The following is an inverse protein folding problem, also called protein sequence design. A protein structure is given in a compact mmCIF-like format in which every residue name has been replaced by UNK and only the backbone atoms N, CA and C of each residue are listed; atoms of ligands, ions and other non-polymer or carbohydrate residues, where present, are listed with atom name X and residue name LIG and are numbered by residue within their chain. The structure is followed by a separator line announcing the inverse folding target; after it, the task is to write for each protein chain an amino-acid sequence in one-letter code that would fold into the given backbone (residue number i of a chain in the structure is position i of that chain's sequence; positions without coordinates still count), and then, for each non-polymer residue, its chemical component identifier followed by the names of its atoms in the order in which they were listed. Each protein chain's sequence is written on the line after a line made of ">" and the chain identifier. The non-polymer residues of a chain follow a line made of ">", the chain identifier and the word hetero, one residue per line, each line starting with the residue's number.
data_IF_418294930536
#
_entry.id   IF_418294930536
#
_cell.length_a   1.000
_cell.length_b   1.000
_cell.length_c   1.000
_cell.angle_alpha   90.00
_cell.angle_beta   90.00
_cell.angle_gamma   90.00
#
_symmetry.space_group_name_H-M   'P 1'
#
loop_
_entity.id
_entity.type
_entity.pdbx_description
1 polymer ?
#
# COMPACT_ATOMS: atom_id res chain seq x y z
N UNK A 1 4.87 -4.05 -1.84
CA UNK A 1 5.38 -4.12 -0.54
C UNK A 1 5.06 -3.48 -0.05
N UNK A 2 4.97 -3.37 1.36
CA UNK A 2 4.68 -2.50 2.34
C UNK A 2 5.39 -3.58 4.18
N UNK A 3 5.90 -2.37 4.48
CA UNK A 3 6.51 -2.55 5.86
C UNK A 3 6.14 -1.46 6.60
N UNK A 4 5.91 -1.99 8.17
CA UNK A 4 5.58 -1.14 9.04
C UNK A 4 6.45 -1.30 10.30
N UNK A 5 6.66 -0.31 11.10
CA UNK A 5 7.90 -0.74 12.40
C UNK A 5 6.96 0.48 13.59
N UNK A 6 6.55 -0.29 14.28
CA UNK A 6 6.95 0.18 15.69
C UNK A 6 7.85 0.80 16.47
N UNK A 7 8.65 2.27 17.01
CA UNK A 7 9.80 1.91 17.31
C UNK A 7 9.39 2.72 18.76
N UNK A 8 9.71 2.31 20.03
CA UNK A 8 10.11 2.98 21.34
C UNK A 8 10.89 3.98 21.07
N UNK A 9 10.62 5.43 21.57
CA UNK A 9 11.20 7.02 21.38
C UNK A 9 11.17 7.69 22.47
N UNK A 10 12.02 8.36 22.30
CA UNK A 10 11.75 9.80 23.20
C UNK A 10 10.91 10.47 22.18
N UNK A 11 10.29 11.17 22.78
CA UNK A 11 10.02 12.79 22.31
C UNK A 11 10.70 14.16 22.13
N UNK A 12 10.71 14.99 21.17
CA UNK A 12 11.66 16.17 21.40
C UNK A 12 11.39 16.65 22.94
N UNK A 13 10.57 16.42 23.51
CA UNK A 13 10.71 16.92 25.24
C UNK A 13 11.24 15.49 26.53
N UNK A 14 11.64 14.71 25.77
CA UNK A 14 12.63 13.69 26.44
C UNK A 14 11.21 12.47 26.77
N UNK A 15 10.24 13.03 26.73
CA UNK A 15 9.15 12.21 27.15
C UNK A 15 8.58 10.48 26.06
N UNK A 16 8.09 9.32 26.66
CA UNK A 16 8.27 8.30 26.19
C UNK A 16 7.45 7.81 25.11
N UNK A 17 7.39 7.69 24.22
CA UNK A 17 6.71 7.68 22.73
C UNK A 17 6.59 6.74 22.26
N UNK A 18 6.21 6.43 21.09
CA UNK A 18 6.13 5.25 20.02
C UNK A 18 5.56 6.06 19.01
N UNK A 19 6.98 5.64 17.47
CA UNK A 19 6.72 6.04 16.53
C UNK A 19 6.42 5.28 15.73
N UNK A 20 5.84 5.63 14.56
CA UNK A 20 5.12 4.51 13.21
C UNK A 20 5.79 5.03 11.91
N UNK A 21 6.75 4.04 11.75
CA UNK A 21 7.24 4.04 10.05
C UNK A 21 6.66 2.96 9.08
N UNK A 22 6.29 4.04 8.31
CA UNK A 22 5.98 2.89 7.01
C UNK A 22 6.96 2.81 5.67
N UNK A 23 6.72 1.67 4.93
CA UNK A 23 7.59 1.85 3.73
C UNK A 23 6.98 1.05 3.01
N UNK A 24 6.92 1.74 1.90
CA UNK A 24 5.54 1.22 0.91
C UNK A 24 6.51 1.78 -0.89
N UNK A 25 6.08 0.39 -1.14
CA UNK A 25 6.46 0.14 -2.68
C UNK A 25 4.84 -0.49 -3.26
N UNK A 26 3.98 -0.52 -3.16
CA UNK A 26 2.79 -0.81 -3.68
C UNK A 26 1.39 -0.01 -3.59
N UNK A 27 0.70 -0.47 -4.22
CA UNK A 27 -1.03 -0.05 -4.33
C UNK A 27 -1.76 -0.30 -2.89
N UNK A 28 -1.12 -0.92 -1.83
CA UNK A 28 -1.37 -1.75 -0.86
C UNK A 28 -1.72 0.10 0.16
N UNK A 29 -2.90 -0.27 0.94
CA UNK A 29 -3.37 0.84 1.94
C UNK A 29 -2.80 0.35 3.40
N UNK A 30 -2.20 1.65 4.22
CA UNK A 30 -1.88 1.60 5.56
C UNK A 30 -3.07 2.24 6.20
N UNK A 31 -3.99 1.26 6.89
CA UNK A 31 -4.95 2.01 7.85
C UNK A 31 -4.02 1.95 9.19
N UNK A 32 -4.39 3.13 10.13
CA UNK A 32 -3.57 2.97 11.45
C UNK A 32 -5.20 3.26 12.05
N UNK A 33 -5.34 2.00 12.85
CA UNK A 33 -6.53 1.72 13.72
C UNK A 33 -6.25 2.31 15.42
N UNK A 34 -7.41 2.37 15.92
CA UNK A 34 -7.34 2.01 17.47
C UNK A 34 -8.75 1.26 17.50
N UNK A 35 -8.43 0.87 18.81
CA UNK A 35 -9.69 -0.45 19.74
C UNK A 35 -11.28 0.42 19.56
N UNK A 36 -11.15 1.72 19.17
CA UNK A 36 -12.65 2.53 19.54
C UNK A 36 -13.30 2.89 17.98
N UNK A 37 -12.56 2.16 16.99
CA UNK A 37 -13.14 1.42 15.61
C UNK A 37 -12.95 2.97 14.96
N UNK A 38 -11.75 3.91 15.17
CA UNK A 38 -10.72 4.88 14.57
C UNK A 38 -10.07 4.44 12.92
N UNK A 39 -10.30 4.43 12.01
CA UNK A 39 -9.59 4.16 10.92
C UNK A 39 -8.88 5.59 10.20
N UNK A 40 -7.59 6.14 9.64
CA UNK A 40 -7.12 6.55 9.44
C UNK A 40 -5.99 6.01 8.20
N UNK A 41 -5.97 6.74 6.86
CA UNK A 41 -4.85 6.35 5.68
C UNK A 41 -3.53 6.90 6.53
N UNK A 42 -2.87 6.30 6.24
CA UNK A 42 -1.11 7.27 6.53
C UNK A 42 -0.60 7.10 5.57
N UNK A 43 -1.06 6.45 4.38
CA UNK A 43 0.06 6.51 3.08
C UNK A 43 -0.89 6.67 2.05
N UNK A 44 -1.12 7.34 1.16
CA UNK A 44 -1.62 7.33 0.35
C UNK A 44 -1.23 5.90 -0.77
N UNK A 45 -2.20 5.47 -1.50
CA UNK A 45 -1.49 3.97 -2.50
C UNK A 45 -0.85 4.65 -3.78
N UNK A 46 0.06 3.73 -4.37
CA UNK A 46 0.61 3.82 -5.63
C UNK A 46 0.08 3.66 -6.04
N UNK A 47 -0.42 4.45 -7.43
CA UNK A 47 -1.34 4.25 -8.32
C UNK A 47 -0.56 5.08 -9.93
N UNK A 48 -0.85 4.00 -10.84
CA UNK A 48 -0.37 5.04 -12.08
C UNK A 48 -1.11 6.13 -12.45
N UNK A 49 -2.79 6.60 -12.08
CA UNK A 49 -3.22 7.74 -12.22
C UNK A 49 -2.53 8.86 -11.60
N UNK A 50 -1.67 8.74 -10.22
CA UNK A 50 -0.99 9.70 -10.12
C UNK A 50 0.50 10.34 -10.42
N UNK A 51 0.86 9.51 -11.44
CA UNK A 51 2.27 9.42 -12.14
C UNK A 51 1.81 9.65 -13.75
N UNK A 52 0.62 10.00 -14.27
CA UNK A 52 0.63 9.97 -15.67
C UNK A 52 0.89 10.34 -15.90
N UNK A 53 1.47 11.85 -15.82
CA UNK A 53 2.48 12.44 -16.90
C UNK A 53 3.62 12.34 -16.89
N UNK A 54 4.47 11.23 -15.54
CA UNK A 54 5.53 10.63 -15.73
C UNK A 54 5.75 9.63 -16.80
N UNK A 55 4.91 8.56 -16.32
CA UNK A 55 4.52 7.33 -17.53
C UNK A 55 4.39 8.08 -18.80
N UNK A 56 3.57 8.77 -19.11
CA UNK A 56 3.70 9.14 -20.80
C UNK A 56 4.62 9.78 -21.68
N UNK A 57 5.44 10.66 -20.62
CA UNK A 57 6.67 11.37 -20.85
C UNK A 57 7.59 9.89 -21.33
N UNK A 58 7.71 9.06 -20.18
CA UNK A 58 8.32 7.67 -20.04
C UNK A 58 7.96 7.04 -21.66
N UNK A 59 6.71 6.88 -22.26
CA UNK A 59 6.66 6.78 -23.16
C UNK A 59 5.78 5.00 -22.91
N UNK A 60 5.03 5.26 -21.81
CA UNK A 60 3.60 4.37 -21.47
C UNK A 60 2.46 4.74 -22.04
N UNK A 61 1.76 3.58 -22.49
CA UNK A 61 0.49 3.88 -22.88
C UNK A 61 -0.48 3.99 -21.93
N UNK A 62 -0.90 5.51 -21.85
CA UNK A 62 -2.00 6.00 -20.34
C UNK A 62 -3.15 5.93 -20.92
N UNK A 63 -4.21 5.44 -20.73
CA UNK A 63 -5.45 5.82 -21.57
C UNK A 63 -6.29 7.14 -19.94
N UNK A 64 -7.33 7.27 -20.20
CA UNK A 64 -8.07 8.39 -19.51
C UNK A 64 -8.38 7.79 -18.12
N UNK A 65 -8.67 7.06 -17.67
CA UNK A 65 -8.32 6.56 -16.30
C UNK A 65 -7.52 6.45 -15.89
N UNK A 66 -6.23 6.97 -16.49
CA UNK A 66 -4.93 6.99 -16.13
C UNK A 66 -4.16 5.49 -15.65
N UNK A 67 -4.97 3.75 -16.46
CA UNK A 67 -4.49 2.83 -16.67
C UNK A 67 -3.09 3.09 -17.47
N UNK A 68 -2.40 2.61 -17.14
CA UNK A 68 -0.96 2.02 -18.17
C UNK A 68 -0.95 1.20 -18.61
N UNK A 69 0.18 1.08 -19.83
CA UNK A 69 0.23 -0.31 -20.27
C UNK A 69 1.42 -0.24 -21.05
N UNK A 70 2.41 -1.35 -21.26
CA UNK A 70 3.39 -1.61 -21.68
C UNK A 70 3.30 -3.13 -22.93
N UNK A 71 3.36 -2.58 -24.20
CA UNK A 71 3.48 -3.77 -25.12
C UNK A 71 4.67 -4.17 -25.06
N UNK A 72 4.82 -5.42 -24.76
CA UNK A 72 6.20 -6.51 -24.31
C UNK A 72 6.31 -7.44 -25.82
N UNK A 73 7.21 -7.83 -25.80
CA UNK A 73 8.07 -8.40 -27.09
C UNK A 73 8.95 -9.34 -26.55
N UNK A 74 9.19 -11.00 -26.16
CA UNK A 74 10.31 -11.49 -26.50
C UNK A 74 11.41 -11.19 -26.79
N UNK A 75 12.95 -11.60 -26.44
CA UNK A 75 13.80 -11.38 -27.40
C UNK A 75 13.39 -12.37 -28.50
N UNK A 76 13.82 -11.88 -29.50
CA UNK A 76 13.28 -13.00 -30.87
C UNK A 76 11.96 -13.04 -31.67
N UNK A 77 11.21 -11.85 -30.70
CA UNK A 77 9.98 -11.90 -31.62
C UNK A 77 9.60 -10.25 -32.24
N UNK A 78 9.58 -9.96 -33.62
CA UNK A 78 9.03 -8.91 -34.08
C UNK A 78 7.97 -8.06 -34.07
N UNK A 79 6.82 -8.73 -32.96
CA UNK A 79 5.50 -8.27 -32.84
C UNK A 79 5.32 -8.35 -31.05
N UNK A 80 4.72 -7.86 -30.27
CA UNK A 80 4.53 -7.98 -29.21
C UNK A 80 3.90 -8.56 -29.06
N UNK A 81 4.14 -9.87 -28.05
CA UNK A 81 3.41 -10.77 -27.74
C UNK A 81 2.49 -10.65 -26.80
N UNK A 82 2.28 -9.90 -25.90
CA UNK A 82 1.70 -9.44 -24.80
C UNK A 82 1.28 -8.30 -24.13
N UNK A 83 0.53 -8.08 -23.98
CA UNK A 83 -0.12 -6.49 -23.19
C UNK A 83 -0.44 -6.54 -21.81
N UNK A 84 0.65 -5.66 -20.81
CA UNK A 84 0.59 -5.74 -19.68
C UNK A 84 0.63 -4.53 -19.21
N UNK A 85 -0.62 -4.93 -18.21
CA UNK A 85 -1.05 -3.74 -17.52
C UNK A 85 -0.39 -3.42 -16.25
N UNK A 86 -0.30 -2.26 -15.80
CA UNK A 86 0.71 -1.74 -14.58
C UNK A 86 0.11 -1.47 -13.10
N UNK A 87 -0.24 -2.51 -12.71
CA UNK A 87 -1.08 -2.30 -11.34
C UNK A 87 -0.71 -1.32 -10.33
N UNK A 88 0.57 -0.87 -9.85
CA UNK A 88 1.13 0.11 -9.34
C UNK A 88 2.07 1.28 -9.87
N UNK A 89 2.14 2.97 -9.31
CA UNK A 89 3.40 3.47 -10.30
C UNK A 89 4.93 3.10 -9.43
N UNK A 90 4.69 1.70 -8.57
CA UNK A 90 6.03 1.60 -7.82
C UNK A 90 6.06 0.06 -8.00
N UNK A 91 7.02 -0.80 -8.44
CA UNK A 91 6.84 -2.08 -7.99
C UNK A 91 8.42 -3.16 -7.65
N UNK A 92 8.24 -3.75 -6.99
CA UNK A 92 9.02 -4.56 -7.11
C UNK A 92 8.93 -5.61 -7.93
N UNK A 93 9.59 -6.33 -8.99
CA UNK A 93 9.72 -7.01 -10.12
C UNK A 93 9.17 -6.07 -11.27
N UNK A 94 8.81 -6.77 -12.10
CA UNK A 94 7.90 -6.15 -13.30
C UNK A 94 8.59 -5.57 -14.32
N UNK A 95 9.69 -6.54 -14.69
CA UNK A 95 10.84 -6.45 -15.95
C UNK A 95 10.19 -5.94 -17.18
N UNK A 96 8.70 -6.16 -17.73
CA UNK A 96 7.75 -5.12 -18.90
C UNK A 96 8.62 -3.65 -18.61
N UNK A 97 8.12 -3.42 -17.12
CA UNK A 97 8.00 -1.96 -17.29
C UNK A 97 9.36 -1.36 -16.90
N UNK A 98 10.11 -2.35 -16.74
CA UNK A 98 11.52 -1.42 -15.95
C UNK A 98 12.93 -1.56 -17.40
N UNK A 99 12.18 -2.34 -18.67
CA UNK A 99 13.56 -2.56 -19.49
C UNK A 99 14.37 -1.09 -20.34
N UNK A 100 13.15 0.11 -19.90
CA UNK A 100 14.35 1.37 -20.46
C UNK A 100 14.96 2.00 -19.58
N UNK A 101 16.24 2.49 -19.92
CA UNK A 101 16.81 3.80 -18.90
C UNK A 101 16.20 4.79 -18.70
N UNK A 102 14.90 4.56 -18.85
CA UNK A 102 14.41 5.72 -18.56
C UNK A 102 12.92 5.56 -17.43
N UNK A 103 12.90 4.23 -17.07
CA UNK A 103 12.25 3.50 -16.32
C UNK A 103 11.37 4.04 -15.33
N UNK A 104 10.24 5.22 -15.54
CA UNK A 104 9.42 5.64 -14.75
C UNK A 104 8.98 5.08 -13.10
N UNK A 105 9.06 3.41 -13.67
CA UNK A 105 8.78 2.42 -12.39
C UNK A 105 9.54 1.83 -11.49
N UNK A 106 9.95 2.20 -10.36
CA UNK A 106 10.82 2.02 -9.66
C UNK A 106 10.34 1.09 -8.25
N UNK A 107 11.53 0.10 -7.78
CA UNK A 107 11.76 -0.15 -6.58
C UNK A 107 11.90 0.61 -5.13
N UNK A 108 11.85 1.57 -5.09
CA UNK A 108 12.27 2.10 -4.68
C UNK A 108 11.55 2.57 -3.42
N UNK A 109 11.11 2.65 -2.03
CA UNK A 109 10.17 2.24 -1.12
C UNK A 109 9.89 4.02 -1.36
N UNK A 110 8.52 4.93 -0.93
CA UNK A 110 8.29 5.74 0.00
C UNK A 110 8.16 5.50 1.43
N UNK A 111 8.97 6.11 1.84
CA UNK A 111 9.36 6.07 3.73
C UNK A 111 8.55 7.34 4.61
N UNK A 112 8.10 7.22 5.06
CA UNK A 112 6.89 8.45 5.75
C UNK A 112 7.09 7.60 7.53
N UNK A 113 7.57 8.66 8.17
CA UNK A 113 7.54 8.56 9.57
C UNK A 113 5.95 9.29 9.72
N UNK A 114 4.78 8.74 10.17
CA UNK A 114 3.73 8.92 10.08
C UNK A 114 3.38 10.06 11.35
N UNK A 115 3.85 9.87 12.49
CA UNK A 115 3.20 10.43 13.70
C UNK A 115 3.88 9.45 14.95
N UNK A 116 4.19 10.97 16.00
CA UNK A 116 4.52 10.20 17.45
C UNK A 116 3.21 9.92 17.96
N UNK A 117 3.33 9.22 19.23
CA UNK A 117 2.31 8.96 19.97
C UNK A 117 2.93 8.70 21.64
N UNK A 118 2.34 9.87 22.70
CA UNK A 118 2.71 9.53 23.58
C UNK A 118 1.98 8.38 24.05
N UNK A 119 3.05 7.63 24.68
CA UNK A 119 2.76 6.07 25.61
C UNK A 119 1.00 6.43 26.75
N UNK A 120 0.25 6.72 26.31
CA UNK A 120 -0.86 7.29 27.30
C UNK A 120 -1.42 5.58 27.92
N UNK A 121 -1.88 5.27 28.87
CA UNK A 121 -2.05 3.95 29.47
C UNK A 121 -3.45 4.19 28.61
N UNK A 122 -4.22 2.75 28.09
CA UNK A 122 -5.12 2.33 27.44
C UNK A 122 -5.43 2.37 26.41
N UNK A 123 -4.40 3.14 25.36
CA UNK A 123 -4.87 3.14 24.14
C UNK A 123 -3.82 2.24 23.35
N UNK A 124 -4.66 1.12 22.56
CA UNK A 124 -4.44 0.21 21.70
C UNK A 124 -4.35 0.22 20.27
N UNK A 125 -3.06 0.78 19.66
CA UNK A 125 -3.25 0.96 18.24
C UNK A 125 -2.52 -0.01 17.66
N UNK A 126 -2.88 -0.73 16.55
CA UNK A 126 -3.01 -0.81 15.18
C UNK A 126 -3.06 -0.80 13.48
N UNK A 127 -1.91 -1.74 13.30
CA UNK A 127 -1.94 -1.09 11.28
C UNK A 127 -2.52 -2.79 10.83
N UNK A 128 -3.59 -1.69 9.97
CA UNK A 128 -4.48 -2.92 9.24
C UNK A 128 -3.88 -2.19 7.86
N UNK A 129 -3.28 -3.53 7.26
CA UNK A 129 -2.34 -3.16 5.59
C UNK A 129 -3.28 -4.14 4.62
N UNK A 130 -4.12 -3.74 3.94
CA UNK A 130 -5.24 -4.07 2.97
C UNK A 130 -4.58 -3.89 1.29
N UNK A 131 -5.01 -4.15 0.58
CA UNK A 131 -4.63 -4.67 -0.86
C UNK A 131 -5.81 -3.56 -1.35
N UNK A 132 -5.12 -2.86 -2.35
CA UNK A 132 -6.04 -2.27 -3.13
C UNK A 132 -7.14 -2.98 -3.81
N UNK A 133 -7.15 -4.00 -3.92
CA UNK A 133 -8.69 -4.81 -4.74
C UNK A 133 -9.19 -5.00 -3.74
N UNK A 134 -9.16 -5.04 -2.45
CA UNK A 134 -10.36 -4.82 -1.19
C UNK A 134 -10.97 -4.10 -0.74
N UNK A 135 -10.11 -2.33 -0.94
CA UNK A 135 -10.54 -1.42 -1.22
C UNK A 135 -11.14 -0.70 -2.46
N UNK A 136 -11.56 -1.42 -3.31
CA UNK A 136 -11.97 -0.82 -4.35
C UNK A 136 -13.46 -1.78 -4.33
N UNK A 137 -13.75 -2.38 -3.56
CA UNK A 137 -15.48 -2.74 -3.35
C UNK A 137 -15.82 -2.54 -1.76
N UNK A 138 -14.92 -2.15 -0.85
CA UNK A 138 -15.01 -2.32 0.60
C UNK A 138 -14.80 -0.37 1.15
N UNK A 139 -15.14 -0.01 1.48
CA UNK A 139 -14.82 0.89 2.73
C UNK A 139 -13.89 0.84 3.91
N UNK A 140 -13.13 1.71 4.18
CA UNK A 140 -12.08 1.78 5.39
C UNK A 140 -12.66 1.26 5.87
N UNK A 141 -13.68 1.93 6.79
CA UNK A 141 -14.63 1.24 7.85
C UNK A 141 -14.86 -0.24 7.72
N UNK A 142 -15.27 -0.69 6.79
CA UNK A 142 -15.83 -1.72 6.89
C UNK A 142 -14.85 -3.14 7.36
N UNK A 143 -13.49 -2.74 6.63
CA UNK A 143 -12.21 -3.63 6.40
C UNK A 143 -11.81 -3.48 8.09
N UNK A 144 -11.70 -2.22 8.58
CA UNK A 144 -11.01 -2.46 10.37
C UNK A 144 -11.92 -2.63 10.72
N UNK A 145 -13.77 -2.94 10.63
CA UNK A 145 -14.82 -3.25 11.41
C UNK A 145 -14.38 -5.16 11.69
N UNK A 146 -14.38 -5.27 10.42
CA UNK A 146 -13.91 -6.92 9.95
C UNK A 146 -12.58 -7.34 10.81
N UNK A 147 -11.27 -6.38 10.54
CA UNK A 147 -10.22 -6.38 11.21
C UNK A 147 -10.50 -6.77 12.93
N UNK A 148 -11.56 -5.92 13.67
CA UNK A 148 -11.59 -5.80 14.80
C UNK A 148 -12.52 -6.96 15.38
N UNK A 149 -13.60 -7.48 14.43
CA UNK A 149 -13.95 -8.94 14.68
C UNK A 149 -13.66 -9.57 14.92
N UNK A 150 -12.31 -10.01 13.76
CA UNK A 150 -11.17 -11.14 13.83
C UNK A 150 -10.32 -10.94 14.99
N UNK A 151 -9.66 -9.63 15.69
CA UNK A 151 -9.16 -9.75 17.22
C UNK A 151 -9.76 -9.67 17.85
N UNK A 152 -11.33 -10.13 18.22
CA UNK A 152 -11.95 -10.18 19.05
C UNK A 152 -12.83 -10.96 19.67
N UNK A 153 -13.01 -11.75 17.84
CA UNK A 153 -13.52 -13.30 18.24
C UNK A 153 -12.69 -14.68 18.92
N UNK A 154 -13.23 -14.73 20.00
CA UNK A 154 -12.24 -16.18 21.08
C UNK A 154 -12.48 -17.09 19.80
N UNK A 155 -11.32 -18.03 19.50
CA UNK A 155 -11.38 -19.02 18.72
C UNK A 155 -12.43 -20.16 18.65
N UNK A 156 -13.65 -20.05 19.00
CA UNK A 156 -14.86 -20.56 19.25
C UNK A 156 -15.83 -20.16 17.97
N UNK A 157 -15.81 -19.03 17.43
CA UNK A 157 -16.44 -18.71 16.18
C UNK A 157 -15.75 -19.61 14.66
N UNK A 158 -15.66 -20.76 14.85
CA UNK A 158 -15.18 -21.44 13.42
C UNK A 158 -16.21 -22.96 13.76
N UNK A 159 -16.82 -23.18 14.96
CA UNK A 159 -17.81 -24.17 14.46
C UNK A 159 -19.04 -23.71 14.62
N UNK A 160 -19.58 -23.86 13.23
CA UNK A 160 -20.86 -23.51 12.94
C UNK A 160 -21.08 -23.20 11.03
N UNK A 161 -20.29 -23.60 10.50
CA UNK A 161 -20.44 -24.29 8.76
C UNK A 161 -20.61 -25.27 8.68
N UNK A 162 -21.14 -25.93 9.29
CA UNK A 162 -21.99 -26.93 8.46
C UNK A 162 -23.13 -26.85 8.02
#
# INVERSE_FOLDING_TARGET
>A
VTACLFVHALNASGQPCVQLWVASTASSVVLLCNSEGQAVRVMEPHAPKKVRDVLDKAGYKVDDEGNAEVAFAEVGQHKPSSMFKLPSSRLIGGRPFKTSAKAAVHARPEVKKVREWRCVAGEELFVLVVSAEVLSVLPDQVCMNAALDAWGSSAEGLDGWE
#
